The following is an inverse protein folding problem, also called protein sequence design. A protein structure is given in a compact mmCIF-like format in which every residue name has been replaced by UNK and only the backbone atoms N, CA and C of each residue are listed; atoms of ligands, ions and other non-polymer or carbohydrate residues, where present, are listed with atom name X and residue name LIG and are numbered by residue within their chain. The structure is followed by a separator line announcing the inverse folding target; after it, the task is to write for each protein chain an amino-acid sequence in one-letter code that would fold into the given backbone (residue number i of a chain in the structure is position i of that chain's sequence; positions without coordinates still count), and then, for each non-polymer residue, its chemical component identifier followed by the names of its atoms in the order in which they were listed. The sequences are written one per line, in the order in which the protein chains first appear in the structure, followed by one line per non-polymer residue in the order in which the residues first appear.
data_IF_558483412558
#
_entry.id   IF_558483412558
#
_cell.length_a   1.000
_cell.length_b   1.000
_cell.length_c   1.000
_cell.angle_alpha   90.00
_cell.angle_beta   90.00
_cell.angle_gamma   90.00
#
_symmetry.space_group_name_H-M   'P 1'
#
loop_
_entity.id
_entity.type
_entity.pdbx_description
1 polymer ?
#
# COMPACT_ATOMS: atom_id res chain seq x y z
N UNK A 1 13.12 -0.76 13.59
CA UNK A 1 11.80 0.81 15.21
C UNK A 1 10.75 0.23 15.04
N UNK A 2 9.94 -1.44 14.97
CA UNK A 2 8.85 -1.84 15.19
C UNK A 2 8.49 -2.71 16.19
N UNK A 3 10.31 -3.31 16.75
CA UNK A 3 10.32 -4.14 17.79
C UNK A 3 9.60 -4.08 19.24
N UNK A 4 10.04 -2.76 19.86
CA UNK A 4 9.73 -1.91 20.88
C UNK A 4 8.32 -1.81 20.98
N UNK A 5 7.27 -2.10 20.11
CA UNK A 5 5.74 -1.80 20.43
C UNK A 5 5.42 -3.47 20.76
N UNK A 6 6.21 -4.32 20.65
CA UNK A 6 5.70 -5.96 20.74
C UNK A 6 6.36 -6.23 22.35
N UNK A 7 5.03 -6.39 23.30
CA UNK A 7 5.37 -7.00 24.34
C UNK A 7 4.56 -8.65 24.73
N UNK A 8 5.17 -9.31 25.76
CA UNK A 8 4.53 -10.39 25.86
C UNK A 8 3.35 -10.09 27.54
N UNK A 9 2.09 -10.86 26.91
CA UNK A 9 1.09 -10.64 27.75
C UNK A 9 0.23 -11.74 27.83
N UNK A 10 -0.22 -12.27 28.87
CA UNK A 10 -1.55 -13.65 29.50
C UNK A 10 -2.17 -13.08 28.66
N UNK A 11 -2.98 -14.41 28.18
CA UNK A 11 -4.39 -13.56 27.95
C UNK A 11 -5.35 -13.77 28.22
N UNK A 12 -6.51 -12.80 29.14
CA UNK A 12 -7.39 -13.02 30.25
C UNK A 12 -8.07 -14.02 29.54
N UNK A 13 -8.45 -14.88 28.86
CA UNK A 13 -9.20 -15.48 28.93
C UNK A 13 -8.99 -16.85 28.80
N UNK A 14 -7.25 -17.52 29.07
CA UNK A 14 -7.00 -18.25 28.90
C UNK A 14 -5.39 -18.15 29.93
N UNK A 15 -5.34 -18.83 31.24
CA UNK A 15 -4.49 -18.65 31.70
C UNK A 15 -3.21 -19.44 31.44
N UNK A 16 -2.19 -19.55 31.64
CA UNK A 16 -0.88 -20.17 30.81
C UNK A 16 -1.00 -19.87 29.42
N UNK A 17 -1.73 -19.20 29.12
CA UNK A 17 -1.20 -18.96 27.30
C UNK A 17 -0.38 -17.14 27.10
N UNK A 18 0.64 -16.97 26.52
CA UNK A 18 1.22 -16.10 26.46
C UNK A 18 1.08 -15.92 25.15
N UNK A 19 1.12 -14.42 24.33
CA UNK A 19 1.09 -13.82 23.19
C UNK A 19 1.62 -12.48 23.22
N UNK A 20 2.48 -12.24 22.44
CA UNK A 20 2.87 -10.71 22.04
C UNK A 20 1.99 -10.52 21.19
N UNK A 21 2.13 -9.38 21.94
CA UNK A 21 0.76 -8.34 21.55
C UNK A 21 1.19 -6.50 21.58
N UNK A 22 0.46 -5.95 20.59
CA UNK A 22 0.57 -4.34 20.73
C UNK A 22 -0.20 -3.56 21.75
N UNK A 23 -1.54 -4.13 21.68
CA UNK A 23 -2.37 -3.84 22.79
C UNK A 23 -1.65 -3.25 23.76
N UNK A 24 -2.19 -2.11 24.40
CA UNK A 24 -1.73 -1.81 25.86
C UNK A 24 -0.64 -1.11 25.97
N UNK A 25 0.09 -1.48 24.98
CA UNK A 25 2.25 -0.79 24.97
C UNK A 25 1.64 0.57 24.65
N UNK A 26 0.52 1.37 24.14
CA UNK A 26 0.58 2.80 24.06
C UNK A 26 -0.43 3.20 25.10
N UNK A 27 0.13 4.65 25.53
CA UNK A 27 -0.80 5.12 26.87
C UNK A 27 -2.21 5.63 26.95
N UNK A 28 -2.25 5.47 25.36
CA UNK A 28 -3.75 6.55 24.81
C UNK A 28 -4.16 5.49 23.75
N UNK A 29 -5.79 5.20 23.32
CA UNK A 29 -6.33 4.32 22.53
C UNK A 29 -6.05 5.81 20.69
N UNK A 30 -5.33 6.50 21.66
CA UNK A 30 -5.38 7.43 20.00
C UNK A 30 -4.15 7.19 19.19
N UNK A 31 -2.96 6.72 20.14
CA UNK A 31 -2.25 6.65 19.70
C UNK A 31 -2.16 5.60 18.82
N UNK A 32 -2.37 3.76 19.43
CA UNK A 32 -2.54 2.94 18.72
C UNK A 32 -2.95 3.04 17.30
N UNK A 33 -4.82 4.21 17.07
CA UNK A 33 -4.73 3.78 15.90
C UNK A 33 -4.48 4.98 15.18
N UNK A 34 -3.51 5.66 16.01
CA UNK A 34 -2.70 6.26 14.93
C UNK A 34 -1.88 5.57 14.08
N UNK A 35 -1.10 5.21 14.95
CA UNK A 35 0.15 3.72 14.48
C UNK A 35 -0.61 2.78 13.42
N UNK A 36 -1.75 2.29 13.98
CA UNK A 36 -1.92 1.56 12.79
C UNK A 36 -2.54 1.54 11.37
N UNK A 37 -3.01 2.95 11.64
CA UNK A 37 -3.40 3.91 10.31
C UNK A 37 -2.39 4.56 9.49
N UNK A 38 -1.29 4.57 10.08
CA UNK A 38 0.48 5.20 9.89
C UNK A 38 0.65 3.66 8.49
N UNK A 39 0.67 2.62 9.08
CA UNK A 39 1.59 1.28 8.96
C UNK A 39 0.36 0.85 7.73
N UNK A 40 -1.01 1.06 7.87
CA UNK A 40 -1.88 0.75 6.36
C UNK A 40 -1.69 1.58 5.94
N UNK A 41 -1.35 3.49 5.72
CA UNK A 41 -1.10 4.41 4.63
C UNK A 41 0.36 3.29 4.21
N UNK A 42 1.07 3.19 4.92
CA UNK A 42 2.59 3.00 4.19
C UNK A 42 2.79 1.89 3.71
N UNK A 43 1.96 0.74 4.34
CA UNK A 43 2.61 -0.54 3.52
C UNK A 43 1.25 -0.84 2.57
N UNK A 44 0.46 -0.15 2.50
CA UNK A 44 -0.74 -0.45 1.27
C UNK A 44 -1.16 0.03 0.70
N UNK A 45 -1.62 1.53 1.40
CA UNK A 45 -2.32 2.72 0.47
C UNK A 45 -1.17 3.21 -0.93
N UNK A 46 -0.30 3.71 -0.01
CA UNK A 46 1.02 4.75 -0.66
C UNK A 46 1.79 3.84 -1.79
N UNK A 47 2.16 2.14 -1.65
CA UNK A 47 2.10 1.33 -2.53
C UNK A 47 0.89 1.12 -3.38
N UNK A 48 0.30 1.05 -3.12
CA UNK A 48 -0.88 0.65 -4.24
C UNK A 48 -1.34 1.95 -5.21
N UNK A 49 -1.09 3.60 -4.78
CA UNK A 49 -1.74 4.51 -5.51
C UNK A 49 -0.15 4.62 -6.23
N UNK A 50 1.14 4.42 -6.04
CA UNK A 50 2.03 4.48 -6.99
C UNK A 50 1.97 3.42 -7.93
N UNK A 51 1.65 1.95 -7.36
CA UNK A 51 1.48 0.84 -8.82
C UNK A 51 0.32 1.35 -9.46
N UNK A 52 -1.08 1.87 -9.01
CA UNK A 52 -2.09 2.40 -9.92
C UNK A 52 -1.45 3.45 -11.28
N UNK A 53 -0.80 4.33 -10.71
CA UNK A 53 -0.12 5.63 -11.08
C UNK A 53 0.97 5.21 -12.73
N UNK A 54 1.74 3.95 -12.01
CA UNK A 54 2.79 3.49 -13.18
C UNK A 54 1.57 2.70 -14.03
N UNK A 55 0.79 2.17 -13.28
CA UNK A 55 0.08 1.30 -15.02
C UNK A 55 -0.47 2.08 -15.50
N UNK A 56 -1.16 3.30 -15.02
CA UNK A 56 -2.05 4.24 -15.84
C UNK A 56 -1.23 4.82 -16.78
N UNK A 57 0.21 5.37 -16.54
CA UNK A 57 1.22 6.08 -17.62
C UNK A 57 1.56 4.87 -18.35
N UNK A 58 1.75 3.62 -18.04
CA UNK A 58 2.10 2.79 -19.04
C UNK A 58 1.03 2.33 -20.18
N UNK A 59 0.00 2.58 -19.64
CA UNK A 59 -1.49 2.34 -20.64
C UNK A 59 -1.74 3.89 -21.68
N UNK A 60 -1.41 4.64 -20.85
CA UNK A 60 -1.73 6.02 -21.61
C UNK A 60 -0.74 6.04 -22.60
N UNK A 61 0.57 5.55 -22.39
CA UNK A 61 1.91 5.41 -23.74
C UNK A 61 1.57 4.53 -24.78
N UNK A 62 1.53 3.73 -24.41
CA UNK A 62 0.15 2.56 -25.42
C UNK A 62 -0.47 2.66 -26.24
N UNK A 63 -1.01 3.62 -25.29
CA UNK A 63 -2.29 4.08 -26.43
C UNK A 63 -1.90 5.33 -27.58
N UNK A 64 -1.11 6.37 -26.56
CA UNK A 64 -0.47 7.16 -27.26
C UNK A 64 0.23 6.65 -28.57
N UNK A 65 1.15 5.67 -28.89
CA UNK A 65 1.97 5.05 -29.53
C UNK A 65 1.36 4.35 -30.59
N UNK A 66 0.27 3.69 -30.07
CA UNK A 66 -1.17 3.02 -31.22
C UNK A 66 -1.36 4.08 -32.00
N UNK A 67 -2.01 5.25 -31.33
CA UNK A 67 -2.89 6.51 -32.38
C UNK A 67 -1.75 6.88 -33.51
N UNK A 68 -0.33 7.38 -32.81
CA UNK A 68 0.83 7.86 -33.90
C UNK A 68 1.23 6.63 -34.60
N UNK A 69 1.14 5.79 -34.51
CA UNK A 69 1.29 3.93 -35.30
C UNK A 69 0.13 3.93 -36.52
N UNK A 70 -1.15 4.59 -36.07
CA UNK A 70 -1.99 5.14 -36.67
C UNK A 70 -2.30 5.85 -38.13
N UNK A 71 -1.48 7.11 -37.35
CA UNK A 71 -1.41 7.92 -38.41
C UNK A 71 -0.21 7.98 -39.45
N UNK A 72 0.45 7.29 -39.52
CA UNK A 72 2.11 7.01 -39.59
C UNK A 72 1.22 6.20 -40.81
N UNK A 73 0.48 4.86 -40.32
CA UNK A 73 0.16 3.54 -41.22
C UNK A 73 -0.59 4.62 -42.38
N UNK A 74 -1.83 5.61 -42.05
CA UNK A 74 -2.30 6.48 -42.64
C UNK A 74 -1.68 7.04 -44.01
N UNK A 75 -1.07 7.96 -43.34
CA UNK A 75 -0.29 8.63 -44.15
C UNK A 75 0.66 8.25 -45.09
N UNK A 76 1.37 6.81 -45.01
CA UNK A 76 1.97 5.60 -46.38
C UNK A 76 1.06 5.18 -46.76
N UNK A 77 -0.17 5.40 -46.94
CA UNK A 77 -1.76 4.76 -47.73
C UNK A 77 -1.73 5.77 -48.69
N UNK A 78 -1.54 6.83 -47.81
CA UNK A 78 -1.96 8.29 -48.90
C UNK A 78 -0.78 8.69 -49.93
N UNK A 79 0.08 8.47 -49.95
CA UNK A 79 1.31 8.56 -50.93
C UNK A 79 1.37 7.02 -51.88
#
# INVERSE_FOLDING_TARGET
MPAFIFHVMEHPAKPGFYQCVTFASFPSPAHEKAYNLLCLLVLYIVPLAVIVLCYTRIFWEIQRQSKEGQGKLLSLFTR
#
